data_IF_550143835815
#
_entry.id   IF_550143835815
#
_cell.length_a   1.000
_cell.length_b   1.000
_cell.length_c   1.000
_cell.angle_alpha   90.00
_cell.angle_beta   90.00
_cell.angle_gamma   90.00
#
_symmetry.space_group_name_H-M   'P 1'
#
loop_
_entity.id
_entity.type
_entity.pdbx_description
1 polymer ?
2 non-polymer ?
3 water ?
#
# COMPACT_ATOMS: atom_id res chain seq x y z
N UNK A 1 6.40 -13.14 -22.50
CA UNK A 1 7.76 -13.42 -21.93
C UNK A 1 8.03 -12.43 -20.78
N UNK A 2 7.80 -12.85 -19.55
CA UNK A 2 8.05 -11.93 -18.40
C UNK A 2 9.54 -11.79 -18.16
N UNK A 3 10.04 -10.58 -17.87
CA UNK A 3 11.45 -10.38 -17.55
C UNK A 3 11.82 -11.02 -16.20
N UNK A 4 13.11 -11.28 -16.02
CA UNK A 4 13.62 -11.96 -14.81
C UNK A 4 13.46 -11.04 -13.58
N UNK A 5 13.57 -9.73 -13.82
CA UNK A 5 13.34 -8.64 -12.85
C UNK A 5 12.25 -7.71 -13.36
N UNK A 6 11.63 -6.95 -12.47
CA UNK A 6 10.76 -5.85 -12.86
C UNK A 6 10.60 -4.93 -11.66
N UNK A 7 10.73 -3.65 -11.89
CA UNK A 7 10.52 -2.69 -10.80
C UNK A 7 9.60 -1.61 -11.36
N UNK A 8 8.39 -1.46 -10.81
CA UNK A 8 7.43 -0.46 -11.29
C UNK A 8 7.99 0.97 -11.29
N UNK A 9 8.93 1.26 -10.35
CA UNK A 9 9.52 2.62 -10.29
C UNK A 9 10.33 2.90 -11.54
N UNK A 10 10.93 1.85 -12.11
CA UNK A 10 11.75 1.92 -13.35
C UNK A 10 10.84 1.92 -14.61
N UNK A 11 9.70 1.21 -14.57
CA UNK A 11 8.83 1.16 -15.76
C UNK A 11 8.07 2.47 -15.92
N UNK A 12 7.67 3.08 -14.81
CA UNK A 12 6.83 4.30 -14.82
C UNK A 12 7.50 5.43 -14.05
N UNK A 13 8.62 5.92 -14.63
CA UNK A 13 9.48 6.87 -13.92
C UNK A 13 8.91 8.27 -13.74
N UNK A 14 7.79 8.63 -14.37
CA UNK A 14 7.10 9.90 -14.14
C UNK A 14 5.93 9.69 -13.15
N UNK A 15 5.96 8.56 -12.42
CA UNK A 15 4.94 8.35 -11.35
C UNK A 15 5.64 8.31 -9.99
N UNK A 16 5.80 9.47 -9.34
CA UNK A 16 6.56 9.53 -8.08
C UNK A 16 5.93 8.74 -6.93
N UNK A 17 4.59 8.54 -6.98
CA UNK A 17 3.95 7.80 -5.87
C UNK A 17 4.55 6.41 -5.77
N UNK A 18 4.97 5.82 -6.87
CA UNK A 18 5.44 4.41 -6.83
C UNK A 18 6.70 4.34 -5.93
N UNK A 19 7.45 5.46 -5.91
CA UNK A 19 8.77 5.65 -5.22
C UNK A 19 8.58 5.87 -3.72
N UNK A 20 7.36 6.26 -3.33
CA UNK A 20 7.02 6.85 -2.02
C UNK A 20 6.70 5.77 -0.98
N UNK A 21 7.18 6.03 0.22
CA UNK A 21 6.85 5.26 1.45
C UNK A 21 6.06 6.14 2.38
N UNK A 22 4.92 5.64 2.85
CA UNK A 22 4.04 6.39 3.78
C UNK A 22 4.29 5.89 5.21
N UNK A 23 3.59 6.54 6.14
CA UNK A 23 3.64 6.18 7.60
C UNK A 23 2.23 6.08 8.11
N UNK A 24 1.79 4.84 8.37
CA UNK A 24 0.43 4.59 8.87
C UNK A 24 0.25 5.09 10.32
N UNK A 25 1.31 5.49 10.99
CA UNK A 25 1.23 5.97 12.38
C UNK A 25 0.78 4.89 13.35
N UNK A 26 0.30 5.30 14.51
CA UNK A 26 -0.17 4.43 15.62
C UNK A 26 -1.62 4.02 15.34
N UNK A 27 -1.81 3.18 14.32
CA UNK A 27 -3.12 2.83 13.73
C UNK A 27 -2.87 1.58 12.88
N UNK A 28 -3.74 0.59 13.01
CA UNK A 28 -3.64 -0.66 12.23
C UNK A 28 -4.25 -0.52 10.86
N UNK A 29 -3.89 0.53 10.15
CA UNK A 29 -4.54 0.92 8.86
C UNK A 29 -3.74 0.46 7.65
N UNK A 30 -2.87 -0.55 7.79
CA UNK A 30 -2.06 -1.02 6.63
C UNK A 30 -3.02 -1.46 5.53
N UNK A 31 -4.14 -2.06 5.84
CA UNK A 31 -5.13 -2.52 4.83
C UNK A 31 -5.45 -1.35 3.89
N UNK A 32 -5.63 -0.16 4.47
CA UNK A 32 -6.02 1.06 3.73
C UNK A 32 -4.78 1.60 2.97
N UNK A 33 -3.62 1.65 3.61
CA UNK A 33 -2.35 2.13 3.00
C UNK A 33 -2.02 1.29 1.76
N UNK A 34 -2.05 -0.06 1.83
CA UNK A 34 -1.62 -0.80 0.63
C UNK A 34 -2.53 -0.48 -0.56
N UNK A 35 -3.82 -0.34 -0.31
CA UNK A 35 -4.84 0.00 -1.31
C UNK A 35 -4.52 1.38 -1.88
N UNK A 36 -4.54 2.43 -1.04
CA UNK A 36 -4.42 3.79 -1.65
C UNK A 36 -3.05 4.04 -2.29
N UNK A 37 -2.01 3.37 -1.85
CA UNK A 37 -0.67 3.47 -2.49
C UNK A 37 -0.75 2.87 -3.90
N UNK A 38 -1.26 1.63 -4.01
CA UNK A 38 -1.35 0.94 -5.31
C UNK A 38 -2.32 1.71 -6.22
N UNK A 39 -3.44 2.20 -5.67
CA UNK A 39 -4.41 3.00 -6.46
C UNK A 39 -3.73 4.28 -6.99
N UNK A 40 -2.98 4.99 -6.17
CA UNK A 40 -2.25 6.22 -6.58
C UNK A 40 -1.39 5.86 -7.78
N UNK A 41 -0.65 4.78 -7.62
CA UNK A 41 0.27 4.33 -8.69
C UNK A 41 -0.52 4.08 -9.96
N UNK A 42 -1.62 3.33 -9.86
CA UNK A 42 -2.36 2.88 -11.06
C UNK A 42 -3.05 4.06 -11.74
N UNK A 43 -3.49 5.07 -11.02
CA UNK A 43 -4.07 6.29 -11.63
C UNK A 43 -2.99 6.94 -12.51
N UNK A 44 -1.76 7.07 -11.99
CA UNK A 44 -0.66 7.70 -12.76
C UNK A 44 -0.35 6.82 -13.97
N UNK A 45 -0.34 5.51 -13.80
CA UNK A 45 -0.03 4.60 -14.92
C UNK A 45 -1.12 4.73 -15.98
N UNK A 46 -2.37 4.68 -15.54
CA UNK A 46 -3.54 4.65 -16.42
C UNK A 46 -3.59 5.93 -17.25
N UNK A 47 -3.05 7.04 -16.76
CA UNK A 47 -3.09 8.34 -17.46
C UNK A 47 -1.74 8.74 -18.05
N UNK A 48 -0.75 7.85 -18.07
CA UNK A 48 0.60 8.23 -18.62
C UNK A 48 1.17 9.44 -17.89
N UNK A 49 0.95 9.52 -16.57
CA UNK A 49 1.48 10.59 -15.69
C UNK A 49 0.82 11.94 -15.92
N UNK A 50 -0.33 11.99 -16.61
CA UNK A 50 -1.14 13.24 -16.70
C UNK A 50 -1.86 13.49 -15.37
N UNK A 51 -2.25 12.42 -14.66
CA UNK A 51 -2.82 12.56 -13.29
C UNK A 51 -1.88 11.82 -12.35
N UNK A 52 -1.26 12.54 -11.41
CA UNK A 52 -0.39 11.95 -10.40
C UNK A 52 -0.78 12.51 -9.05
N UNK A 53 -1.48 11.73 -8.26
CA UNK A 53 -2.01 12.27 -6.99
C UNK A 53 -1.74 11.24 -5.90
N UNK A 54 -1.53 11.72 -4.69
CA UNK A 54 -1.59 10.89 -3.47
C UNK A 54 -3.07 10.65 -3.13
N UNK A 55 -3.53 9.41 -3.27
CA UNK A 55 -4.90 9.05 -2.85
C UNK A 55 -4.89 9.01 -1.31
N UNK A 56 -5.98 9.51 -0.73
CA UNK A 56 -6.15 9.71 0.73
C UNK A 56 -6.35 8.39 1.49
N UNK A 57 -5.35 7.95 2.23
CA UNK A 57 -5.51 6.87 3.24
C UNK A 57 -6.59 7.28 4.26
N UNK A 58 -6.63 8.56 4.64
CA UNK A 58 -7.66 9.06 5.61
C UNK A 58 -9.08 8.79 5.10
N UNK A 59 -9.37 9.13 3.85
CA UNK A 59 -10.71 8.99 3.28
C UNK A 59 -11.08 7.51 3.32
N UNK A 60 -10.18 6.61 2.91
CA UNK A 60 -10.55 5.16 2.92
C UNK A 60 -10.71 4.66 4.39
N UNK A 61 -9.77 4.99 5.25
CA UNK A 61 -9.72 4.50 6.65
C UNK A 61 -11.01 4.90 7.37
N UNK A 62 -11.44 6.16 7.19
CA UNK A 62 -12.48 6.82 8.01
C UNK A 62 -13.85 6.65 7.38
N UNK A 63 -13.98 6.61 6.05
CA UNK A 63 -15.31 6.69 5.40
C UNK A 63 -15.81 5.34 4.88
N UNK A 64 -14.99 4.30 4.84
CA UNK A 64 -15.48 3.00 4.31
C UNK A 64 -16.53 2.37 5.27
N UNK A 65 -16.24 2.44 6.55
CA UNK A 65 -17.04 1.81 7.61
C UNK A 65 -17.01 0.29 7.56
N UNK A 66 -18.09 -0.29 8.02
CA UNK A 66 -18.08 -1.70 8.41
C UNK A 66 -17.82 -2.56 7.18
N UNK A 67 -18.13 -2.09 5.97
CA UNK A 67 -17.72 -2.84 4.74
C UNK A 67 -16.24 -3.20 4.82
N UNK A 68 -15.37 -2.29 5.31
CA UNK A 68 -13.91 -2.51 5.21
C UNK A 68 -13.35 -3.20 6.46
N UNK A 69 -14.15 -3.27 7.53
CA UNK A 69 -13.68 -3.77 8.82
C UNK A 69 -13.85 -2.72 9.89
N UNK A 70 -12.80 -2.48 10.67
CA UNK A 70 -12.87 -1.84 12.00
C UNK A 70 -11.82 -0.71 12.09
N UNK A 71 -11.56 -0.07 10.95
CA UNK A 71 -10.69 1.13 10.92
C UNK A 71 -9.29 0.85 11.40
N UNK A 72 -8.81 1.62 12.38
CA UNK A 72 -7.46 1.40 12.97
C UNK A 72 -7.35 0.05 13.66
N UNK A 73 -8.46 -0.65 13.96
CA UNK A 73 -8.36 -2.00 14.58
C UNK A 73 -8.32 -3.11 13.53
N UNK A 74 -8.03 -2.77 12.26
CA UNK A 74 -7.84 -3.73 11.16
C UNK A 74 -8.98 -3.73 10.15
N UNK A 75 -8.66 -4.21 8.95
CA UNK A 75 -9.59 -4.24 7.84
C UNK A 75 -9.02 -5.12 6.77
N UNK A 76 -9.65 -5.16 5.61
CA UNK A 76 -9.15 -6.06 4.56
C UNK A 76 -9.13 -5.36 3.22
N UNK A 77 -8.08 -5.72 2.50
CA UNK A 77 -7.87 -5.20 1.15
C UNK A 77 -9.06 -5.27 0.20
N UNK A 78 -9.65 -6.46 0.02
CA UNK A 78 -10.64 -6.68 -1.07
C UNK A 78 -11.75 -5.61 -0.92
N UNK A 79 -12.23 -5.33 0.30
CA UNK A 79 -13.36 -4.38 0.46
C UNK A 79 -12.87 -2.92 0.28
N UNK A 80 -11.61 -2.62 0.59
CA UNK A 80 -10.97 -1.32 0.30
C UNK A 80 -11.09 -0.98 -1.19
N UNK A 81 -10.69 -1.91 -2.06
CA UNK A 81 -10.77 -1.66 -3.52
C UNK A 81 -12.23 -1.64 -4.01
N UNK A 82 -13.12 -2.44 -3.39
CA UNK A 82 -14.56 -2.33 -3.70
C UNK A 82 -15.06 -0.93 -3.36
N UNK A 83 -14.67 -0.38 -2.20
CA UNK A 83 -15.11 0.98 -1.78
C UNK A 83 -14.66 2.01 -2.83
N UNK A 84 -13.42 1.90 -3.32
CA UNK A 84 -12.92 2.78 -4.37
C UNK A 84 -13.82 2.70 -5.59
N UNK A 85 -14.36 1.52 -5.90
CA UNK A 85 -15.26 1.40 -7.06
C UNK A 85 -16.64 2.04 -6.80
N UNK A 86 -17.11 2.05 -5.55
CA UNK A 86 -18.49 2.45 -5.23
C UNK A 86 -18.56 3.94 -4.89
N UNK A 87 -17.72 4.40 -3.96
CA UNK A 87 -17.78 5.77 -3.45
C UNK A 87 -16.58 6.61 -3.90
N UNK A 88 -15.52 5.96 -4.40
CA UNK A 88 -14.31 6.69 -4.81
C UNK A 88 -13.52 7.17 -3.62
N UNK A 89 -12.34 7.68 -3.92
CA UNK A 89 -11.37 8.21 -2.91
C UNK A 89 -10.80 9.55 -3.33
N UNK A 90 -10.82 10.51 -2.41
CA UNK A 90 -10.23 11.85 -2.68
C UNK A 90 -8.71 11.76 -2.50
N UNK A 91 -8.04 12.85 -2.80
CA UNK A 91 -6.58 12.99 -2.65
C UNK A 91 -6.23 13.27 -1.18
N UNK A 92 -4.99 13.05 -0.80
CA UNK A 92 -4.53 13.40 0.55
C UNK A 92 -3.17 12.88 0.79
N UNK A 93 -2.26 13.76 1.18
CA UNK A 93 -0.84 13.37 1.36
C UNK A 93 -0.54 12.98 2.80
N UNK A 94 0.72 13.19 3.17
CA UNK A 94 1.31 12.77 4.46
C UNK A 94 0.83 13.69 5.59
N UNK A 95 1.04 13.24 6.82
CA UNK A 95 0.67 14.02 8.01
C UNK A 95 1.30 15.42 7.93
N UNK A 96 0.44 16.44 8.06
CA UNK A 96 0.78 17.88 7.99
C UNK A 96 1.53 18.22 6.69
N UNK A 97 1.22 17.54 5.58
CA UNK A 97 1.73 17.88 4.23
C UNK A 97 1.02 19.13 3.70
N UNK A 98 -0.24 19.29 4.09
CA UNK A 98 -1.27 20.16 3.43
C UNK A 98 -1.33 19.77 1.94
N UNK A 99 -1.13 18.49 1.62
CA UNK A 99 -1.24 18.01 0.22
C UNK A 99 -2.64 17.37 0.07
N UNK A 100 -3.40 17.85 -0.91
CA UNK A 100 -4.68 17.24 -1.29
C UNK A 100 -5.84 17.57 -0.39
N UNK A 101 -6.94 16.85 -0.62
CA UNK A 101 -8.23 17.07 0.04
C UNK A 101 -8.14 16.65 1.50
N UNK A 102 -7.68 15.42 1.77
CA UNK A 102 -7.72 14.85 3.15
C UNK A 102 -6.39 14.18 3.43
N UNK A 103 -5.39 14.99 3.78
CA UNK A 103 -4.11 14.49 4.28
C UNK A 103 -4.33 13.71 5.60
N UNK A 104 -3.43 12.76 5.82
CA UNK A 104 -3.53 11.77 6.91
C UNK A 104 -3.41 12.52 8.24
N UNK A 105 -4.27 12.20 9.18
CA UNK A 105 -4.43 12.97 10.45
C UNK A 105 -3.63 12.33 11.58
N UNK A 106 -2.98 11.19 11.36
CA UNK A 106 -2.31 10.42 12.44
C UNK A 106 -0.82 10.61 12.28
N UNK A 107 -0.11 11.10 13.33
CA UNK A 107 1.29 11.46 13.20
C UNK A 107 2.19 10.26 12.96
N UNK A 108 3.36 10.50 12.34
CA UNK A 108 4.36 9.46 12.10
C UNK A 108 5.06 9.03 13.37
N UNK A 109 5.56 7.80 13.35
CA UNK A 109 6.11 7.23 14.59
C UNK A 109 7.13 6.20 14.20
N UNK A 110 7.86 5.69 15.19
CA UNK A 110 8.88 4.65 14.96
C UNK A 110 8.24 3.26 15.05
N UNK A 111 8.30 2.52 13.94
CA UNK A 111 7.72 1.17 13.78
C UNK A 111 8.80 0.11 13.97
N UNK A 112 8.96 -0.44 15.18
CA UNK A 112 9.87 -1.59 15.43
C UNK A 112 11.28 -1.17 15.05
N UNK A 113 11.64 0.08 15.25
CA UNK A 113 12.98 0.60 14.94
C UNK A 113 13.25 1.85 15.78
N UNK A 114 14.52 2.16 15.99
CA UNK A 114 14.98 3.37 16.70
C UNK A 114 14.90 4.59 15.78
N UNK A 115 14.61 5.75 16.31
CA UNK A 115 14.81 7.02 15.62
C UNK A 115 14.34 8.18 16.45
N UNK A 116 14.06 9.32 15.82
CA UNK A 116 13.72 10.56 16.56
C UNK A 116 12.24 10.68 16.82
N UNK A 117 11.36 9.92 16.15
CA UNK A 117 9.90 10.12 16.36
C UNK A 117 9.52 9.33 17.61
N UNK A 118 8.34 9.61 18.15
CA UNK A 118 7.81 8.82 19.25
C UNK A 118 7.64 7.38 18.76
N UNK A 119 7.82 6.39 19.64
CA UNK A 119 7.52 4.99 19.30
C UNK A 119 6.03 4.81 19.06
N UNK A 120 5.68 4.08 17.99
CA UNK A 120 4.28 3.74 17.69
C UNK A 120 3.67 3.01 18.90
N UNK A 121 2.43 3.38 19.23
CA UNK A 121 1.59 2.76 20.28
C UNK A 121 0.31 2.19 19.67
N UNK A 122 -0.34 1.32 20.44
CA UNK A 122 -1.59 0.65 20.07
C UNK A 122 -2.80 1.39 20.60
N UNK A 123 -4.00 0.98 20.17
CA UNK A 123 -5.29 1.35 20.81
C UNK A 123 -5.77 2.72 20.29
N UNK A 124 -5.10 3.30 19.28
CA UNK A 124 -5.56 4.55 18.62
C UNK A 124 -6.98 4.44 18.06
N UNK A 125 -7.81 5.48 18.21
CA UNK A 125 -9.18 5.50 17.66
C UNK A 125 -9.12 5.74 16.14
N UNK A 126 -10.02 5.13 15.39
CA UNK A 126 -10.29 5.54 13.99
C UNK A 126 -10.85 6.97 13.95
N UNK A 127 -10.20 7.91 13.21
CA UNK A 127 -10.78 9.24 13.03
C UNK A 127 -12.17 9.16 12.37
N UNK A 128 -12.94 10.25 12.53
CA UNK A 128 -14.31 10.42 12.00
C UNK A 128 -14.25 10.59 10.47
N UNK A 129 -15.23 10.06 9.75
CA UNK A 129 -15.47 10.37 8.31
C UNK A 129 -15.88 11.84 8.18
N UNK A 130 -15.00 12.67 7.65
CA UNK A 130 -15.26 14.09 7.32
C UNK A 130 -15.29 14.25 5.80
N UNK A 131 -16.47 14.57 5.24
CA UNK A 131 -16.67 14.67 3.77
C UNK A 131 -16.43 16.13 3.34
N UNK A 132 -15.32 16.72 3.80
CA UNK A 132 -14.90 18.08 3.40
C UNK A 132 -13.39 18.10 3.27
N UNK A 133 -12.90 18.86 2.32
CA UNK A 133 -11.47 19.03 2.06
C UNK A 133 -10.92 20.06 3.04
N UNK A 134 -9.61 20.01 3.23
CA UNK A 134 -8.87 20.97 4.07
C UNK A 134 -9.15 22.36 3.48
N UNK A 135 -9.32 23.37 4.38
CA UNK A 135 -9.59 24.74 3.98
C UNK A 135 -8.68 25.19 2.83
N UNK A 136 -9.29 25.82 1.83
CA UNK A 136 -8.56 26.38 0.68
C UNK A 136 -8.19 25.37 -0.40
N UNK A 137 -8.38 24.07 -0.19
CA UNK A 137 -8.11 23.08 -1.28
C UNK A 137 -9.20 23.28 -2.32
N UNK A 138 -8.86 23.17 -3.60
CA UNK A 138 -9.84 23.01 -4.71
C UNK A 138 -9.58 21.69 -5.44
N UNK A 139 -10.56 20.94 -5.95
CA UNK A 139 -11.98 21.29 -5.91
C UNK A 139 -12.68 20.76 -4.66
N UNK A 140 -13.99 20.55 -4.72
CA UNK A 140 -14.78 20.12 -3.53
C UNK A 140 -14.43 18.65 -3.23
N UNK A 141 -14.81 18.19 -2.05
CA UNK A 141 -14.68 16.76 -1.68
C UNK A 141 -15.30 15.88 -2.79
N UNK A 142 -16.54 16.14 -3.18
CA UNK A 142 -17.24 15.30 -4.16
C UNK A 142 -16.48 15.36 -5.50
N UNK A 143 -15.96 16.54 -5.88
CA UNK A 143 -15.31 16.70 -7.20
C UNK A 143 -13.95 16.01 -7.17
N UNK A 144 -13.34 15.83 -6.01
CA UNK A 144 -11.94 15.29 -5.90
C UNK A 144 -11.94 13.76 -5.86
N UNK A 145 -13.11 13.14 -5.85
CA UNK A 145 -13.22 11.66 -5.79
C UNK A 145 -12.60 11.07 -7.06
N UNK A 146 -11.76 10.05 -6.89
CA UNK A 146 -11.26 9.16 -7.97
C UNK A 146 -11.95 7.81 -7.81
N UNK A 147 -12.53 7.27 -8.88
CA UNK A 147 -13.26 6.01 -8.79
C UNK A 147 -12.51 4.89 -9.47
N UNK A 148 -12.80 3.66 -9.00
CA UNK A 148 -12.35 2.42 -9.64
C UNK A 148 -13.37 1.94 -10.66
N UNK A 149 -12.90 1.46 -11.80
CA UNK A 149 -13.75 0.73 -12.76
C UNK A 149 -14.16 -0.60 -12.11
N UNK A 150 -13.21 -1.28 -11.50
CA UNK A 150 -13.48 -2.62 -10.93
C UNK A 150 -12.56 -2.88 -9.74
N UNK A 151 -12.77 -4.00 -9.08
CA UNK A 151 -11.85 -4.58 -8.09
C UNK A 151 -11.89 -6.09 -8.23
N UNK A 152 -10.80 -6.75 -7.99
CA UNK A 152 -10.74 -8.21 -8.23
C UNK A 152 -9.63 -8.82 -7.42
N UNK A 153 -9.77 -10.11 -7.15
CA UNK A 153 -8.69 -10.92 -6.55
C UNK A 153 -7.79 -11.37 -7.68
N UNK A 154 -6.49 -11.42 -7.45
CA UNK A 154 -5.57 -12.06 -8.41
C UNK A 154 -5.38 -13.50 -7.94
N UNK A 155 -5.36 -14.50 -8.84
CA UNK A 155 -5.24 -15.90 -8.38
C UNK A 155 -3.92 -16.08 -7.61
N UNK A 156 -3.90 -17.08 -6.74
CA UNK A 156 -2.72 -17.55 -5.98
C UNK A 156 -1.83 -18.24 -6.98
N UNK A 157 -1.18 -17.44 -7.83
CA UNK A 157 -0.27 -17.91 -8.89
C UNK A 157 0.81 -16.85 -9.09
N UNK A 158 2.07 -17.22 -8.96
CA UNK A 158 3.22 -16.32 -9.12
C UNK A 158 3.15 -15.64 -10.48
N UNK A 159 2.96 -16.43 -11.55
CA UNK A 159 3.03 -15.83 -12.90
C UNK A 159 1.83 -14.91 -13.15
N UNK A 160 0.66 -15.18 -12.57
CA UNK A 160 -0.53 -14.30 -12.73
C UNK A 160 -0.27 -12.99 -12.00
N UNK A 161 0.32 -13.05 -10.81
CA UNK A 161 0.63 -11.84 -10.02
C UNK A 161 1.67 -11.00 -10.77
N UNK A 162 2.69 -11.63 -11.35
CA UNK A 162 3.72 -10.94 -12.11
C UNK A 162 3.05 -10.26 -13.32
N UNK A 163 2.27 -11.00 -14.08
CA UNK A 163 1.58 -10.46 -15.27
C UNK A 163 0.70 -9.28 -14.88
N UNK A 164 0.01 -9.39 -13.77
CA UNK A 164 -0.88 -8.30 -13.31
C UNK A 164 -0.05 -7.03 -13.07
N UNK A 165 1.06 -7.17 -12.35
CA UNK A 165 1.93 -5.99 -12.07
C UNK A 165 2.51 -5.40 -13.36
N UNK A 166 2.99 -6.28 -14.22
CA UNK A 166 3.68 -5.97 -15.48
C UNK A 166 2.78 -5.19 -16.42
N UNK A 167 1.49 -5.50 -16.42
CA UNK A 167 0.52 -4.82 -17.31
C UNK A 167 -0.15 -3.64 -16.63
N UNK A 168 -0.65 -3.81 -15.41
CA UNK A 168 -1.59 -2.83 -14.83
C UNK A 168 -1.03 -2.05 -13.66
N UNK A 169 0.14 -2.48 -13.13
CA UNK A 169 0.80 -1.75 -12.06
C UNK A 169 0.71 -2.42 -10.72
N UNK A 170 1.31 -1.78 -9.70
CA UNK A 170 1.41 -2.38 -8.37
C UNK A 170 0.06 -2.84 -7.83
N UNK A 171 0.13 -3.83 -6.95
CA UNK A 171 -1.07 -4.45 -6.35
C UNK A 171 -1.00 -4.34 -4.83
N UNK A 172 -2.08 -4.68 -4.17
CA UNK A 172 -2.07 -4.87 -2.72
C UNK A 172 -1.99 -6.36 -2.44
N UNK A 173 -1.31 -6.75 -1.37
CA UNK A 173 -1.25 -8.13 -0.89
C UNK A 173 -1.23 -8.14 0.61
N UNK A 174 -1.24 -9.33 1.19
CA UNK A 174 -1.23 -9.48 2.66
C UNK A 174 -0.44 -10.75 2.96
N UNK A 175 0.26 -10.78 4.11
CA UNK A 175 1.01 -11.99 4.48
C UNK A 175 1.04 -12.06 6.00
N UNK A 176 1.46 -13.22 6.49
CA UNK A 176 1.58 -13.51 7.93
C UNK A 176 2.94 -13.00 8.41
N UNK A 177 2.94 -12.12 9.42
CA UNK A 177 4.19 -11.55 9.98
C UNK A 177 4.59 -12.39 11.19
N UNK A 178 5.75 -13.00 11.09
CA UNK A 178 6.41 -13.66 12.25
C UNK A 178 7.40 -12.68 12.85
N UNK A 179 7.73 -12.82 14.14
CA UNK A 179 8.53 -11.79 14.81
C UNK A 179 9.88 -11.51 14.11
N UNK A 180 10.52 -12.43 13.39
CA UNK A 180 11.83 -12.11 12.77
C UNK A 180 11.64 -11.04 11.67
N UNK A 181 10.42 -10.95 11.10
CA UNK A 181 10.18 -10.00 9.98
C UNK A 181 10.44 -8.56 10.49
N UNK A 182 10.13 -8.31 11.76
CA UNK A 182 10.11 -6.95 12.35
C UNK A 182 11.51 -6.34 12.25
N UNK A 183 12.56 -7.16 12.31
CA UNK A 183 13.96 -6.69 12.29
C UNK A 183 14.57 -6.69 10.89
N UNK A 184 13.76 -6.86 9.84
CA UNK A 184 14.28 -6.88 8.46
C UNK A 184 15.09 -5.61 8.18
N UNK A 185 16.24 -5.76 7.53
CA UNK A 185 17.09 -4.63 7.05
C UNK A 185 17.33 -4.73 5.55
N UNK A 186 17.62 -5.91 5.04
CA UNK A 186 18.08 -6.09 3.64
C UNK A 186 18.04 -7.56 3.27
N UNK A 187 18.27 -7.85 1.98
CA UNK A 187 18.23 -9.21 1.42
C UNK A 187 16.80 -9.71 1.26
N UNK A 188 16.62 -10.99 1.03
CA UNK A 188 15.29 -11.60 0.77
C UNK A 188 14.79 -12.20 2.07
N UNK A 189 13.73 -11.63 2.63
CA UNK A 189 13.12 -12.18 3.84
C UNK A 189 12.56 -13.59 3.59
N UNK A 190 12.95 -14.53 4.47
CA UNK A 190 12.27 -15.83 4.64
C UNK A 190 12.13 -16.06 6.15
N UNK A 191 10.98 -16.55 6.56
CA UNK A 191 10.69 -16.84 7.98
C UNK A 191 11.70 -17.89 8.44
N UNK A 192 12.53 -17.56 9.43
CA UNK A 192 13.58 -18.49 9.99
C UNK A 192 13.26 -18.78 11.47
N UNK A 193 12.66 -17.84 12.19
CA UNK A 193 12.42 -18.00 13.64
C UNK A 193 11.36 -17.02 14.09
N UNK A 194 10.70 -17.33 15.21
CA UNK A 194 9.71 -16.45 15.84
C UNK A 194 8.29 -16.88 15.59
N UNK A 195 7.40 -16.39 16.45
CA UNK A 195 5.99 -16.75 16.50
C UNK A 195 5.24 -15.80 15.55
N UNK A 196 4.06 -16.26 15.20
CA UNK A 196 3.04 -15.52 14.43
C UNK A 196 2.63 -14.29 15.23
N UNK A 197 2.72 -13.11 14.61
CA UNK A 197 2.22 -11.84 15.21
C UNK A 197 0.82 -11.49 14.66
N UNK A 198 0.54 -11.71 13.37
CA UNK A 198 -0.71 -11.31 12.75
C UNK A 198 -0.57 -11.11 11.25
N UNK A 199 -1.68 -10.80 10.60
CA UNK A 199 -1.69 -10.52 9.16
C UNK A 199 -1.31 -9.08 8.87
N UNK A 200 -0.66 -8.86 7.74
CA UNK A 200 -0.20 -7.51 7.37
C UNK A 200 -0.42 -7.28 5.88
N UNK A 201 -0.88 -6.09 5.54
CA UNK A 201 -1.21 -5.69 4.17
C UNK A 201 -0.15 -4.70 3.69
N UNK A 202 0.26 -4.85 2.42
CA UNK A 202 1.44 -4.18 1.83
C UNK A 202 1.16 -3.91 0.33
N UNK A 203 2.11 -3.22 -0.31
CA UNK A 203 2.05 -2.96 -1.76
C UNK A 203 3.16 -3.72 -2.46
N UNK A 204 2.81 -4.58 -3.42
CA UNK A 204 3.79 -5.34 -4.23
C UNK A 204 4.00 -4.61 -5.56
N UNK A 205 5.25 -4.21 -5.84
CA UNK A 205 5.55 -3.31 -6.98
C UNK A 205 6.61 -3.88 -7.92
N UNK A 206 6.98 -5.16 -7.77
CA UNK A 206 7.96 -5.77 -8.68
C UNK A 206 8.48 -7.07 -8.14
N UNK A 207 9.51 -7.57 -8.83
CA UNK A 207 10.17 -8.85 -8.49
C UNK A 207 11.61 -8.81 -8.99
N UNK A 208 12.34 -9.84 -8.57
CA UNK A 208 13.74 -10.01 -8.96
C UNK A 208 14.29 -11.29 -8.36
N UNK A 209 15.60 -11.39 -8.44
CA UNK A 209 16.37 -12.53 -7.91
C UNK A 209 17.61 -11.92 -7.29
N UNK A 210 17.88 -12.26 -6.04
CA UNK A 210 19.10 -11.84 -5.31
C UNK A 210 19.79 -13.12 -4.77
N UNK A 211 21.02 -13.33 -5.22
CA UNK A 211 21.91 -14.47 -4.83
C UNK A 211 21.15 -15.78 -5.05
N UNK A 212 20.55 -15.91 -6.24
CA UNK A 212 19.75 -17.08 -6.64
C UNK A 212 18.41 -17.20 -5.92
N UNK A 213 18.01 -16.25 -5.05
CA UNK A 213 16.70 -16.32 -4.36
C UNK A 213 15.67 -15.43 -5.08
N UNK A 214 14.58 -16.00 -5.62
CA UNK A 214 13.53 -15.17 -6.26
C UNK A 214 12.78 -14.38 -5.18
N UNK A 215 12.43 -13.13 -5.48
CA UNK A 215 11.76 -12.29 -4.47
C UNK A 215 10.63 -11.46 -5.12
N UNK A 216 9.77 -10.95 -4.24
CA UNK A 216 8.87 -9.80 -4.53
C UNK A 216 9.45 -8.52 -3.95
N UNK A 217 9.29 -7.42 -4.65
CA UNK A 217 9.67 -6.09 -4.21
C UNK A 217 8.43 -5.47 -3.57
N UNK A 218 8.51 -5.11 -2.29
CA UNK A 218 7.32 -4.75 -1.50
C UNK A 218 7.59 -3.45 -0.77
N UNK A 219 6.57 -2.59 -0.74
CA UNK A 219 6.61 -1.37 0.10
C UNK A 219 5.83 -1.58 1.39
N UNK A 220 6.48 -1.29 2.53
CA UNK A 220 5.79 -1.24 3.84
C UNK A 220 5.28 0.17 4.05
N UNK A 221 4.44 0.37 5.07
CA UNK A 221 3.83 1.65 5.44
C UNK A 221 4.32 2.05 6.85
N UNK A 222 5.60 1.81 7.10
CA UNK A 222 6.27 2.04 8.41
C UNK A 222 7.35 3.10 8.28
N UNK A 223 7.23 4.05 7.36
CA UNK A 223 8.22 5.13 7.16
C UNK A 223 9.49 4.54 6.56
N UNK A 224 10.47 5.40 6.25
CA UNK A 224 11.63 5.03 5.45
C UNK A 224 12.77 4.56 6.33
N UNK A 225 12.70 4.79 7.65
CA UNK A 225 13.77 4.30 8.55
C UNK A 225 13.54 2.85 8.98
N UNK A 226 12.40 2.26 8.60
CA UNK A 226 12.17 0.82 8.77
C UNK A 226 12.72 0.09 7.54
N UNK A 227 13.28 -1.09 7.74
CA UNK A 227 13.62 -1.95 6.59
C UNK A 227 14.64 -1.33 5.68
N UNK A 228 14.55 -1.63 4.39
CA UNK A 228 15.50 -1.12 3.38
C UNK A 228 14.92 0.16 2.78
N UNK A 229 15.08 1.27 3.45
CA UNK A 229 14.50 2.56 3.05
C UNK A 229 12.95 2.41 2.95
N UNK A 230 12.34 1.56 3.78
CA UNK A 230 10.87 1.43 3.86
C UNK A 230 10.34 0.32 2.98
N UNK A 231 11.20 -0.23 2.16
CA UNK A 231 10.88 -1.39 1.29
C UNK A 231 11.46 -2.67 1.86
N UNK A 232 10.99 -3.80 1.39
CA UNK A 232 11.59 -5.12 1.68
C UNK A 232 11.44 -6.01 0.47
N UNK A 233 12.20 -7.09 0.46
CA UNK A 233 12.05 -8.19 -0.50
C UNK A 233 11.61 -9.40 0.29
N UNK A 234 10.74 -10.20 -0.28
CA UNK A 234 10.25 -11.43 0.36
C UNK A 234 10.21 -12.59 -0.65
N UNK A 235 10.56 -13.78 -0.19
CA UNK A 235 10.65 -14.99 -1.05
C UNK A 235 9.41 -15.09 -1.93
N UNK A 236 9.65 -15.35 -3.22
CA UNK A 236 8.64 -15.45 -4.29
C UNK A 236 8.60 -16.89 -4.80
N UNK A 237 7.39 -17.41 -5.05
CA UNK A 237 7.24 -18.68 -5.76
C UNK A 237 6.72 -19.81 -4.92
N UNK A 238 6.64 -19.63 -3.60
CA UNK A 238 6.28 -20.70 -2.65
C UNK A 238 5.12 -20.25 -1.77
N UNK A 239 4.33 -19.22 -2.16
CA UNK A 239 3.27 -18.66 -1.29
C UNK A 239 3.82 -18.48 0.15
N UNK A 240 5.02 -17.91 0.23
CA UNK A 240 5.76 -17.77 1.52
C UNK A 240 4.97 -16.85 2.46
N UNK A 241 4.58 -17.34 3.64
CA UNK A 241 3.78 -16.58 4.64
C UNK A 241 2.46 -16.09 4.02
N UNK A 242 2.00 -16.71 2.92
CA UNK A 242 0.72 -16.34 2.31
C UNK A 242 0.85 -15.15 1.32
N UNK A 243 2.05 -14.78 0.90
CA UNK A 243 2.32 -13.51 0.15
C UNK A 243 1.58 -13.55 -1.20
N UNK A 244 1.33 -14.72 -1.77
CA UNK A 244 0.67 -14.83 -3.10
C UNK A 244 -0.83 -15.13 -2.94
N UNK A 245 -1.38 -15.18 -1.71
CA UNK A 245 -2.71 -15.81 -1.50
C UNK A 245 -3.80 -14.78 -1.37
N UNK A 246 -3.45 -13.49 -1.21
CA UNK A 246 -4.42 -12.43 -0.82
C UNK A 246 -4.22 -11.18 -1.69
N UNK A 247 -3.83 -11.36 -2.94
CA UNK A 247 -3.48 -10.22 -3.83
C UNK A 247 -4.76 -9.67 -4.44
N UNK A 248 -4.87 -8.35 -4.44
CA UNK A 248 -6.09 -7.61 -4.86
C UNK A 248 -5.62 -6.46 -5.75
N UNK A 249 -6.43 -6.07 -6.71
CA UNK A 249 -6.18 -4.89 -7.53
C UNK A 249 -7.46 -4.42 -8.19
N UNK A 250 -7.33 -3.51 -9.14
CA UNK A 250 -8.47 -2.85 -9.78
C UNK A 250 -7.98 -1.86 -10.79
N UNK A 251 -8.79 -1.58 -11.78
CA UNK A 251 -8.45 -0.66 -12.89
C UNK A 251 -9.13 0.66 -12.60
N UNK A 252 -8.42 1.79 -12.67
CA UNK A 252 -9.06 3.07 -12.44
C UNK A 252 -10.03 3.49 -13.54
N UNK A 253 -11.06 4.23 -13.15
CA UNK A 253 -11.88 5.03 -14.07
C UNK A 253 -11.10 6.28 -14.45
N UNK A 254 -11.14 6.67 -15.73
CA UNK A 254 -10.60 7.96 -16.17
C UNK A 254 -11.44 9.03 -15.50
N UNK A 255 -10.79 9.99 -14.88
CA UNK A 255 -11.49 11.06 -14.10
C UNK A 255 -12.38 11.87 -15.05
X LIG B 1 3.07 -1.46 13.59
X LIG B 1 1.17 0.27 13.76
X LIG B 1 -0.44 -0.44 15.58
X LIG B 1 -0.65 -0.79 16.94
X LIG B 1 -0.82 -4.03 10.21
X LIG B 1 0.73 -5.93 11.96
X LIG B 1 -0.42 -5.04 12.42
X LIG B 1 1.89 0.00 16.15
X LIG B 1 3.13 -2.61 14.06
X LIG B 1 4.03 -0.64 13.45
X LIG B 1 1.72 -1.00 12.99
X LIG B 1 0.84 -0.04 15.20
X LIG B 1 1.67 -0.33 17.48
X LIG B 1 0.40 -0.73 17.87
X LIG B 1 0.73 -2.08 12.88
X LIG B 1 0.59 -2.75 11.74
X LIG B 1 1.35 -2.52 10.77
X LIG B 1 -0.61 -3.75 11.64
X LIG B 1 -1.51 -3.14 9.53
X LIG B 1 -1.89 -2.07 9.96
X LIG B 1 0.49 -7.34 12.56
X LIG B 1 1.73 -8.19 12.60
X LIG B 1 2.78 -7.49 13.44
X LIG B 1 3.22 -6.27 12.64
X LIG B 1 2.04 -5.32 12.52
#
# INVERSE_FOLDING_TARGET
KLPASFDAREQWPQCPTIKEIRDQGSCGSCWAFGAVEAISDRICIHTNAHVSVEVSAEDLLTCCGSMCGDGCNGGYPAEAWNFWTRKGLVSGGLYESHVGCRPYSIPPCEHHVNGARPPCTGEGDTPKCSKICEPGYSPTYKQDKHYGYNSYSVSNSEKDIMAEIYKNGPVEGAFSVYSDFLLYKSGVYQHVTGEMMGGHAIRILGWGVENGTPYWLVANSWNTDWGDNGFFKILRGQDHCGIESEVVAGIPRTD
P9F C1 C3 C5 C6 N2 C13 C12 C9 O4 O1 C2 C4 C8 C7 N1 C10 O3 C11 C19 O2 C18 C17 C16 C15 C14
#
